data_IF_441893704128
#
_entry.id   IF_441893704128
#
_cell.length_a   1.000
_cell.length_b   1.000
_cell.length_c   1.000
_cell.angle_alpha   90.00
_cell.angle_beta   90.00
_cell.angle_gamma   90.00
#
_symmetry.space_group_name_H-M   'P 1'
#
loop_
_entity.id
_entity.type
_entity.pdbx_description
1 polymer ?
#
# COMPACT_ATOMS: atom_id res chain seq x y z
N UNK A 1 -16.83 6.56 0.73
CA UNK A 1 -15.04 6.43 1.21
C UNK A 1 -14.63 6.01 -0.25
N UNK A 2 -13.44 6.06 -1.08
CA UNK A 2 -13.00 5.43 -1.98
C UNK A 2 -12.18 4.51 -1.74
N UNK A 3 -11.96 3.47 -2.03
CA UNK A 3 -11.27 2.30 -2.27
C UNK A 3 -10.46 2.53 -3.60
N UNK A 4 -9.44 1.88 -3.72
CA UNK A 4 -8.86 1.53 -4.46
C UNK A 4 -7.66 0.15 -4.71
N UNK A 5 -7.88 -1.33 -4.64
CA UNK A 5 -7.37 -2.27 -3.90
C UNK A 5 -6.96 -2.93 -5.08
N UNK A 6 -5.76 -4.06 -5.51
CA UNK A 6 -5.18 -4.97 -5.75
C UNK A 6 -3.88 -5.78 -5.37
N UNK A 7 -3.47 -6.48 -6.21
CA UNK A 7 -2.06 -7.36 -5.44
C UNK A 7 -0.93 -6.68 -6.52
N UNK A 8 0.34 -6.62 -5.57
CA UNK A 8 1.40 -6.53 -6.48
C UNK A 8 2.44 -7.31 -5.72
N UNK A 9 3.68 -7.41 -6.53
CA UNK A 9 4.65 -8.86 -6.18
C UNK A 9 4.99 -7.50 -4.88
N UNK A 10 5.75 -8.87 -3.64
CA UNK A 10 5.83 -8.26 -2.53
C UNK A 10 7.05 -7.29 -2.80
N UNK A 11 8.13 -8.02 -3.57
CA UNK A 11 9.22 -7.68 -4.08
C UNK A 11 9.32 -6.03 -4.46
N UNK A 12 8.75 -5.51 -4.97
CA UNK A 12 7.82 -4.27 -5.42
C UNK A 12 7.26 -3.07 -4.35
N UNK A 13 6.76 -3.69 -2.94
CA UNK A 13 6.26 -2.94 -2.05
C UNK A 13 7.26 -1.88 -1.43
N UNK A 14 8.10 -1.20 -1.63
CA UNK A 14 8.98 -0.36 -0.94
C UNK A 14 8.72 0.31 -2.18
N UNK A 15 8.80 0.05 -3.26
CA UNK A 15 8.62 1.13 -4.25
C UNK A 15 7.54 1.79 -4.89
N UNK A 16 6.36 0.87 -4.41
CA UNK A 16 4.90 1.23 -4.65
C UNK A 16 4.86 2.19 -3.29
N UNK A 17 5.04 1.79 -2.06
CA UNK A 17 4.95 3.17 -0.94
C UNK A 17 5.68 4.01 -0.98
N UNK A 18 7.15 4.18 -1.57
CA UNK A 18 7.87 5.33 -1.83
C UNK A 18 7.39 6.62 -3.14
N UNK A 19 6.83 5.76 -4.07
CA UNK A 19 5.99 6.32 -5.30
C UNK A 19 4.00 6.93 -4.51
N UNK A 20 3.37 6.00 -3.43
CA UNK A 20 2.56 6.52 -3.40
C UNK A 20 2.59 7.44 -2.12
N UNK A 21 3.50 7.74 -1.83
CA UNK A 21 3.71 8.78 -0.62
C UNK A 21 4.54 10.12 -1.31
N UNK A 22 5.02 9.86 -2.02
CA UNK A 22 5.32 10.89 -2.81
C UNK A 22 3.96 11.53 -3.95
N UNK A 23 3.20 10.89 -4.08
CA UNK A 23 1.49 11.80 -4.42
C UNK A 23 0.67 12.43 -3.05
N UNK A 24 0.98 11.79 -2.21
CA UNK A 24 0.13 11.83 -1.17
C UNK A 24 0.74 13.44 -0.12
N UNK A 25 2.67 13.60 -0.73
CA UNK A 25 3.05 14.19 -0.01
C UNK A 25 3.53 14.24 1.53
N UNK A 26 3.79 12.30 1.76
CA UNK A 26 4.45 11.89 2.67
C UNK A 26 6.09 11.52 2.71
N UNK A 27 6.74 12.31 3.74
CA UNK A 27 8.12 11.81 3.25
C UNK A 27 8.78 10.41 4.02
N UNK A 28 8.26 9.52 2.95
CA UNK A 28 8.48 7.97 3.41
C UNK A 28 10.17 7.87 3.93
N UNK A 29 10.51 7.32 4.38
CA UNK A 29 11.98 7.32 5.02
C UNK A 29 12.20 5.41 4.97
N UNK A 30 13.34 5.54 5.48
CA UNK A 30 14.02 4.11 5.97
C UNK A 30 13.37 3.85 6.99
N UNK A 31 13.13 4.32 8.21
CA UNK A 31 12.11 3.98 9.58
C UNK A 31 11.09 3.49 9.37
N UNK A 32 10.37 4.38 8.77
CA UNK A 32 9.05 4.27 7.89
C UNK A 32 8.58 2.65 7.37
N UNK A 33 9.94 2.54 6.26
CA UNK A 33 10.10 1.49 5.64
C UNK A 33 10.58 -0.08 6.05
N UNK A 34 11.36 0.24 7.76
CA UNK A 34 11.59 -0.84 8.06
C UNK A 34 10.36 -1.08 9.26
N UNK A 35 9.57 -0.21 9.51
CA UNK A 35 8.40 -0.57 10.14
C UNK A 35 7.23 -1.55 9.78
N UNK A 36 6.67 -0.75 8.24
CA UNK A 36 6.03 -1.24 7.46
C UNK A 36 6.47 -3.10 7.08
N UNK A 37 7.99 -3.06 7.08
CA UNK A 37 8.60 -4.41 6.44
C UNK A 37 8.50 -5.26 7.27
N UNK A 38 8.56 -5.13 8.80
CA UNK A 38 8.27 -6.18 9.73
C UNK A 38 6.67 -6.40 10.15
N UNK A 39 6.03 -5.50 9.68
CA UNK A 39 4.72 -5.48 10.04
C UNK A 39 4.19 -6.79 9.06
N UNK A 40 4.16 -6.60 7.97
CA UNK A 40 3.66 -7.30 6.49
C UNK A 40 4.04 -9.01 6.74
N UNK A 41 5.09 -9.32 7.52
CA UNK A 41 5.63 -10.28 7.63
C UNK A 41 4.84 -11.34 8.41
N UNK A 42 4.18 -10.56 9.75
CA UNK A 42 2.89 -11.62 10.22
C UNK A 42 1.30 -11.69 9.94
N UNK A 43 1.65 -10.46 8.69
CA UNK A 43 -0.33 -10.17 8.14
C UNK A 43 -0.89 -11.75 6.59
N UNK A 44 -2.15 -12.24 6.59
CA UNK A 44 -2.30 -13.14 6.36
C UNK A 44 -4.07 -12.31 5.64
N UNK A 45 -4.05 -12.06 3.74
CA UNK A 45 -4.98 -11.94 3.16
C UNK A 45 -6.52 -12.77 3.58
N UNK A 46 -6.31 -14.30 4.01
CA UNK A 46 -7.09 -14.81 4.34
C UNK A 46 -8.13 -14.61 5.73
N UNK A 47 -7.43 -13.99 6.47
CA UNK A 47 -7.88 -13.80 8.07
C UNK A 47 -8.52 -12.27 7.84
N UNK A 48 -9.75 -12.34 8.48
CA UNK A 48 -10.69 -10.68 8.48
C UNK A 48 -9.53 -9.91 9.62
N UNK A 49 -8.74 -10.10 10.79
CA UNK A 49 -7.92 -9.28 10.75
C UNK A 49 -6.75 -9.55 10.76
N UNK A 50 -6.13 -10.23 9.68
CA UNK A 50 -4.62 -10.51 9.54
C UNK A 50 -4.05 -8.89 8.58
N UNK A 51 -4.52 -8.31 8.58
CA UNK A 51 -4.05 -7.06 7.13
C UNK A 51 -3.53 -6.38 8.34
N UNK A 52 -2.37 -5.19 8.20
CA UNK A 52 -1.74 -4.55 9.04
C UNK A 52 -2.73 -3.16 7.60
N UNK A 53 -2.59 -1.62 8.82
CA UNK A 53 -2.85 -0.72 8.25
C UNK A 53 -1.83 0.27 8.48
N UNK A 54 -1.16 0.94 7.50
CA UNK A 54 -0.58 1.93 7.84
C UNK A 54 -1.00 3.46 6.89
N UNK A 55 -0.88 4.45 8.30
CA UNK A 55 -1.75 6.08 7.27
C UNK A 55 0.07 6.54 6.58
N UNK A 56 -0.70 6.90 5.48
CA UNK A 56 0.32 8.19 4.87
C UNK A 56 -0.26 9.69 4.95
N UNK A 57 0.29 10.37 6.01
CA UNK A 57 -0.95 11.57 6.67
C UNK A 57 0.84 12.61 5.94
N UNK A 58 0.12 13.04 4.31
CA UNK A 58 0.62 14.47 3.89
C UNK A 58 0.28 15.48 4.18
N UNK A 59 0.89 16.24 3.74
CA UNK A 59 0.95 18.52 3.82
C UNK A 59 -0.63 18.52 3.99
N UNK A 60 -1.31 17.93 3.05
CA UNK A 60 -2.60 18.10 2.43
C UNK A 60 -3.34 17.20 2.01
N UNK A 61 -3.07 15.61 2.50
CA UNK A 61 -3.77 14.57 2.19
C UNK A 61 -3.42 13.68 2.88
N UNK A 62 -4.47 12.61 3.15
CA UNK A 62 -3.98 11.41 4.00
C UNK A 62 -4.64 10.36 3.48
N UNK A 63 -4.14 9.05 3.37
CA UNK A 63 -4.69 8.05 3.11
C UNK A 63 -3.77 7.09 4.05
N UNK A 64 -5.06 5.83 4.07
CA UNK A 64 -4.41 4.57 4.97
C UNK A 64 -4.15 3.67 3.79
N UNK A 65 -3.10 2.72 4.01
CA UNK A 65 -2.59 1.91 3.31
C UNK A 65 -2.73 0.67 4.04
N UNK A 66 -3.76 -0.39 3.65
CA UNK A 66 -3.94 -2.04 4.00
C UNK A 66 -3.17 -2.85 3.09
N UNK A 67 -2.37 -3.55 3.92
CA UNK A 67 -1.46 -4.43 3.40
C UNK A 67 -1.64 -5.89 3.74
N UNK A 68 -1.72 -7.24 3.34
CA UNK A 68 -1.38 -8.41 3.43
C UNK A 68 -0.90 -9.26 2.79
N UNK A 69 -0.18 -10.67 3.33
CA UNK A 69 0.43 -11.45 2.44
C UNK A 69 -0.62 -12.27 1.81
N UNK A 70 -0.39 -13.16 0.60
CA UNK A 70 -1.37 -14.10 0.23
C UNK A 70 -0.53 -15.12 0.24
N UNK A 71 -1.72 -15.88 0.75
CA UNK A 71 -1.48 -17.33 1.20
C UNK A 71 -0.63 -18.24 0.57
N UNK A 72 0.41 -18.83 0.20
CA UNK A 72 0.94 -19.58 -0.99
C UNK A 72 1.60 -18.85 -1.83
N UNK A 73 1.81 -17.50 -1.76
CA UNK A 73 2.75 -17.22 -2.80
C UNK A 73 3.49 -15.70 -2.46
N UNK A 74 4.24 -15.22 -2.88
CA UNK A 74 4.91 -13.82 -3.02
C UNK A 74 3.98 -12.51 -3.42
N UNK A 75 2.89 -12.41 -3.64
CA UNK A 75 1.75 -11.71 -3.73
C UNK A 75 1.36 -11.13 -2.43
N UNK A 76 1.26 -9.69 -2.70
CA UNK A 76 1.09 -9.06 -1.36
C UNK A 76 -0.29 -8.07 -1.95
N UNK A 77 -1.39 -8.27 -1.30
CA UNK A 77 -2.49 -7.72 -1.09
C UNK A 77 -2.60 -6.04 -0.78
N UNK A 78 -2.98 -5.24 -1.33
CA UNK A 78 -2.93 -3.83 -0.90
C UNK A 78 -4.21 -3.23 -1.46
N UNK A 79 -4.93 -2.13 -0.57
CA UNK A 79 -6.21 -1.55 -0.48
C UNK A 79 -5.42 -0.33 0.02
N UNK A 80 -5.61 0.81 -0.64
CA UNK A 80 -5.63 2.15 -0.57
C UNK A 80 -7.04 3.17 -0.40
N UNK A 81 -7.02 3.20 1.03
CA UNK A 81 -8.41 3.84 1.58
C UNK A 81 -8.02 5.46 2.08
N UNK A 82 -9.24 5.87 1.74
CA UNK A 82 -9.49 7.21 2.21
C UNK A 82 -10.36 8.37 1.17
N UNK A 83 -9.85 9.68 1.43
CA UNK A 83 -10.44 10.98 1.04
C UNK A 83 -9.59 11.22 -0.65
N UNK A 84 -9.55 10.18 -1.86
CA UNK A 84 -9.07 10.02 -2.69
C UNK A 84 -9.47 10.84 -3.37
N UNK A 85 -8.99 12.05 -4.09
CA UNK A 85 -9.43 12.83 -5.38
C UNK A 85 -9.13 11.67 -6.83
N UNK A 86 -9.72 11.92 -7.59
CA UNK A 86 -10.08 11.28 -8.84
C UNK A 86 -8.70 11.16 -9.27
N UNK A 87 -7.39 12.18 -9.26
CA UNK A 87 -6.25 11.77 -9.67
C UNK A 87 -5.62 10.98 -8.74
N UNK A 88 -5.73 10.76 -7.56
CA UNK A 88 -5.13 9.90 -6.74
C UNK A 88 -5.68 8.65 -6.92
N UNK A 89 -6.76 8.07 -7.15
CA UNK A 89 -7.60 7.24 -7.23
C UNK A 89 -6.80 6.93 -8.44
N UNK A 90 -6.45 7.14 -9.93
CA UNK A 90 -5.76 7.01 -11.08
C UNK A 90 -4.84 6.78 -11.17
N UNK A 91 -3.88 7.58 -10.09
CA UNK A 91 -2.17 7.49 -9.63
C UNK A 91 -2.32 6.21 -8.71
N UNK A 92 -3.38 5.75 -8.09
CA UNK A 92 -2.97 4.45 -7.20
C UNK A 92 -3.26 2.85 -8.23
N UNK A 93 -4.26 3.16 -8.53
CA UNK A 93 -4.92 2.14 -9.83
C UNK A 93 -3.52 1.83 -10.47
N UNK A 94 -2.88 2.75 -11.33
CA UNK A 94 -2.00 2.72 -12.34
C UNK A 94 -0.66 2.26 -11.45
N UNK A 95 -0.12 2.33 -9.94
CA UNK A 95 0.83 1.99 -9.52
C UNK A 95 0.81 0.84 -9.02
N UNK A 96 -0.70 -0.15 -8.82
CA UNK A 96 -1.03 -1.57 -8.35
C UNK A 96 -0.48 -2.11 -9.78
N UNK A 97 -1.22 -1.66 -11.13
CA UNK A 97 -1.08 -1.92 -12.56
C UNK A 97 -0.06 -2.69 -12.96
N UNK A 98 1.01 -1.29 -12.56
CA UNK A 98 2.22 -1.42 -12.69
C UNK A 98 3.56 -2.36 -11.74
N UNK A 99 2.77 -2.47 -10.59
CA UNK A 99 3.96 -3.72 -9.96
C UNK A 99 3.01 -4.96 -9.39
N UNK A 100 1.87 -5.41 -10.47
CA UNK A 100 1.45 -6.53 -10.59
C UNK A 100 2.11 -7.11 -11.77
N UNK A 101 2.87 -6.48 -12.76
CA UNK A 101 3.21 -6.80 -13.87
C UNK A 101 4.27 -7.87 -13.61
N UNK A 102 4.81 -8.92 -14.17
CA UNK A 102 5.97 -9.42 -14.11
C UNK A 102 7.24 -9.01 -15.08
#
# INVERSE_FOLDING_TARGET
MAEVGGWIWERNLRSFLELLSHYVGYGFDATDWETVALAVEATDDEQPDGWYSYPLVGEHRQVEVRLARAVGGDELMVAVNGTLTPELEVRADTLLAAFSAG
#
